data_IF_133397723627
#
_entry.id   IF_133397723627
#
_cell.length_a   1.000
_cell.length_b   1.000
_cell.length_c   1.000
_cell.angle_alpha   90.00
_cell.angle_beta   90.00
_cell.angle_gamma   90.00
#
_symmetry.space_group_name_H-M   'P 1'
#
loop_
_entity.id
_entity.type
_entity.pdbx_description
1 polymer ?
#
# COMPACT_ATOMS: atom_id res chain seq x y z
N UNK A 1 -19.22 -6.78 -7.62
CA UNK A 1 -18.05 -6.30 -6.58
C UNK A 1 -17.02 -6.06 -7.54
N UNK A 2 -17.02 -4.67 -7.91
CA UNK A 2 -16.06 -3.58 -8.86
C UNK A 2 -14.28 -3.46 -7.59
N UNK A 3 -13.72 -4.09 -8.69
CA UNK A 3 -12.22 -3.47 -8.01
C UNK A 3 -11.11 -2.62 -9.14
N UNK A 4 -12.06 -1.98 -10.06
CA UNK A 4 -11.08 -1.63 -11.18
C UNK A 4 -10.41 -0.32 -10.50
N UNK A 5 -11.14 0.36 -10.34
CA UNK A 5 -10.33 1.92 -9.81
C UNK A 5 -9.03 1.49 -8.84
N UNK A 6 -9.23 0.19 -7.58
CA UNK A 6 -8.20 -0.22 -6.79
C UNK A 6 -6.68 -0.60 -7.96
N UNK A 7 -7.34 -1.39 -8.80
CA UNK A 7 -6.47 -1.84 -9.45
C UNK A 7 -5.46 -0.97 -10.82
N UNK A 8 -6.55 -0.06 -11.41
CA UNK A 8 -5.87 1.05 -12.13
C UNK A 8 -4.59 2.06 -11.08
N UNK A 9 -5.22 2.28 -9.86
CA UNK A 9 -4.06 3.17 -9.04
C UNK A 9 -2.92 2.28 -8.70
N UNK A 10 -3.16 0.37 -8.44
CA UNK A 10 -2.21 -0.15 -8.39
C UNK A 10 -0.97 -0.05 -9.12
N UNK A 11 -1.66 -0.19 -10.61
CA UNK A 11 -0.76 -0.86 -12.14
C UNK A 11 -0.52 0.96 -11.64
N UNK A 12 -0.62 2.34 -11.52
CA UNK A 12 -0.45 3.67 -11.55
C UNK A 12 1.31 3.43 -10.57
N UNK A 13 1.02 2.75 -9.10
CA UNK A 13 1.74 2.28 -8.11
C UNK A 13 2.71 1.65 -8.13
N UNK A 14 2.63 0.66 -9.05
CA UNK A 14 3.65 -0.26 -9.59
C UNK A 14 4.79 0.49 -10.42
N UNK A 15 4.50 0.93 -11.30
CA UNK A 15 5.66 1.69 -12.31
C UNK A 15 6.04 2.58 -11.44
N UNK A 16 5.54 3.62 -10.53
CA UNK A 16 6.22 4.54 -9.88
C UNK A 16 7.17 4.17 -8.83
N UNK A 17 7.16 2.82 -8.47
CA UNK A 17 7.67 2.40 -7.06
C UNK A 17 9.21 1.66 -7.91
N UNK A 18 8.99 1.59 -9.32
CA UNK A 18 10.00 0.72 -10.28
C UNK A 18 11.10 1.86 -10.69
N UNK A 19 10.19 2.99 -10.67
CA UNK A 19 11.15 4.65 -10.92
C UNK A 19 11.87 4.87 -9.11
N UNK A 20 11.12 4.85 -8.45
CA UNK A 20 11.62 4.66 -7.12
C UNK A 20 12.89 3.86 -6.57
N UNK A 21 12.81 2.38 -7.25
CA UNK A 21 13.88 1.36 -7.02
C UNK A 21 15.12 2.05 -7.64
N UNK A 22 15.31 2.16 -8.66
CA UNK A 22 16.22 3.01 -9.93
C UNK A 22 16.56 4.30 -9.52
N UNK A 23 16.24 4.74 -8.51
CA UNK A 23 16.52 5.84 -7.51
C UNK A 23 17.35 5.40 -6.60
N UNK A 24 16.97 4.85 -5.52
CA UNK A 24 17.64 3.50 -4.39
C UNK A 24 18.67 3.34 -5.17
N UNK A 25 18.80 2.49 -6.33
CA UNK A 25 19.81 1.35 -6.33
C UNK A 25 20.91 2.51 -6.88
N UNK A 26 20.74 3.83 -7.69
CA UNK A 26 21.39 4.77 -7.91
C UNK A 26 22.33 5.54 -6.57
N UNK A 27 21.27 5.92 -5.59
CA UNK A 27 21.76 6.45 -4.01
C UNK A 27 22.55 5.75 -4.21
N UNK A 28 22.82 4.64 -3.44
CA UNK A 28 23.33 3.27 -3.01
C UNK A 28 24.80 3.31 -3.96
N UNK A 29 24.75 3.28 -5.11
CA UNK A 29 25.64 3.40 -6.16
C UNK A 29 26.54 4.23 -5.69
N UNK A 30 26.12 5.21 -5.48
CA UNK A 30 27.03 6.69 -5.60
C UNK A 30 27.24 7.10 -4.32
N UNK A 31 27.05 6.36 -3.06
CA UNK A 31 27.66 6.33 -1.46
C UNK A 31 28.19 4.93 -1.09
N UNK A 32 28.58 4.48 -1.53
CA UNK A 32 29.52 3.49 -0.98
C UNK A 32 29.70 3.61 0.51
N UNK A 33 28.58 3.94 1.59
CA UNK A 33 29.49 4.82 2.76
C UNK A 33 29.84 3.93 3.61
N UNK A 34 31.27 4.65 4.11
CA UNK A 34 32.14 3.91 5.61
C UNK A 34 30.74 4.01 6.96
N UNK A 35 31.37 3.51 7.91
CA UNK A 35 30.69 3.39 9.08
C UNK A 35 31.20 5.06 9.71
N UNK A 36 29.53 6.18 9.62
CA UNK A 36 30.25 7.00 10.67
C UNK A 36 29.78 8.38 9.11
N UNK A 37 29.89 8.08 8.11
CA UNK A 37 29.25 9.42 7.59
C UNK A 37 27.97 9.69 7.03
N UNK A 38 27.63 11.78 7.55
CA UNK A 38 26.10 11.51 7.40
C UNK A 38 25.22 11.09 5.75
N UNK A 39 24.06 10.26 5.62
CA UNK A 39 23.67 10.28 4.86
C UNK A 39 23.48 11.38 3.98
N UNK A 40 23.82 11.61 2.52
CA UNK A 40 22.96 12.72 2.00
C UNK A 40 21.93 13.08 1.92
N UNK A 41 21.36 14.22 1.33
CA UNK A 41 19.67 14.97 1.87
C UNK A 41 18.85 13.72 0.77
N UNK A 42 19.31 13.89 -0.35
CA UNK A 42 18.68 12.59 -1.24
C UNK A 42 17.94 11.00 -0.49
N UNK A 43 19.51 10.42 0.25
CA UNK A 43 19.04 9.12 0.88
C UNK A 43 17.94 9.56 2.13
N UNK A 44 18.50 10.51 2.92
CA UNK A 44 17.40 10.89 3.79
C UNK A 44 15.87 10.85 3.29
N UNK A 45 15.87 11.60 1.85
CA UNK A 45 14.34 11.39 1.41
C UNK A 45 13.58 10.41 1.14
N UNK A 46 14.49 9.55 0.10
CA UNK A 46 14.22 8.21 -0.43
C UNK A 46 13.56 7.42 0.69
N UNK A 47 14.90 7.17 2.16
CA UNK A 47 14.28 6.62 3.38
C UNK A 47 12.70 7.44 3.95
N UNK A 48 12.86 7.92 3.58
CA UNK A 48 11.36 8.74 4.56
C UNK A 48 10.52 8.31 3.57
N UNK A 49 10.44 8.70 2.41
CA UNK A 49 8.92 8.13 1.64
C UNK A 49 9.22 6.40 1.94
N UNK A 50 10.15 5.80 1.37
CA UNK A 50 10.18 4.18 1.51
C UNK A 50 9.09 4.05 2.96
N UNK A 51 9.84 4.53 4.39
CA UNK A 51 9.19 4.71 5.43
C UNK A 51 8.15 4.93 5.39
N UNK A 52 7.49 5.93 4.80
CA UNK A 52 5.68 6.02 4.53
C UNK A 52 5.12 5.42 3.75
N UNK A 53 5.24 5.30 2.70
CA UNK A 53 5.00 3.79 2.13
C UNK A 53 4.65 2.76 2.81
N UNK A 54 5.69 1.95 3.66
CA UNK A 54 5.51 1.06 4.21
C UNK A 54 4.26 1.57 5.80
N UNK A 55 4.52 2.45 6.18
CA UNK A 55 3.49 2.39 6.69
C UNK A 55 2.08 2.62 6.28
N UNK A 56 1.82 2.91 5.30
CA UNK A 56 0.36 3.11 4.06
C UNK A 56 0.10 1.87 3.65
N UNK A 57 1.11 1.06 3.11
CA UNK A 57 0.37 -0.16 2.62
C UNK A 57 0.58 -1.20 3.60
N UNK A 58 1.31 -1.46 4.30
CA UNK A 58 1.35 -2.64 4.91
C UNK A 58 0.05 -3.20 5.87
N UNK A 59 -0.66 -1.94 6.70
CA UNK A 59 -2.00 -1.90 7.09
C UNK A 59 -2.91 -2.81 5.90
N UNK A 60 -3.18 -2.34 4.76
CA UNK A 60 -3.92 -2.75 4.12
C UNK A 60 -3.65 -4.26 3.62
N UNK A 61 -2.46 -4.71 3.58
CA UNK A 61 -1.96 -5.98 2.78
C UNK A 61 -1.66 -6.86 3.53
N UNK A 62 -1.53 -6.53 4.84
CA UNK A 62 -1.20 -7.89 5.88
C UNK A 62 -2.68 -7.87 6.97
N UNK A 63 -3.37 -6.44 7.59
CA UNK A 63 -3.91 -6.34 8.97
C UNK A 63 -5.62 -6.17 8.52
N UNK A 64 -6.33 -7.68 9.21
CA UNK A 64 -7.71 -7.71 8.86
C UNK A 64 -8.28 -6.89 9.74
N UNK A 65 -8.39 -6.53 10.85
CA UNK A 65 -8.64 -5.90 12.04
C UNK A 65 -8.37 -4.35 11.57
N UNK A 66 -6.88 -4.13 10.95
CA UNK A 66 -6.56 -2.54 10.86
C UNK A 66 -5.93 -2.55 11.92
N UNK A 67 -5.40 -0.82 12.00
CA UNK A 67 -4.57 -0.65 13.09
C UNK A 67 -4.64 -0.77 14.50
N UNK A 68 -5.71 -0.34 14.96
CA UNK A 68 -6.40 -0.16 16.17
C UNK A 68 -6.91 -1.24 17.06
N UNK A 69 -7.00 -2.92 16.38
CA UNK A 69 -6.94 -4.52 16.97
C UNK A 69 -6.71 -5.21 16.64
N UNK A 70 -6.37 -6.27 17.20
CA UNK A 70 -5.53 -7.24 16.86
C UNK A 70 -5.95 -8.52 16.56
N UNK A 71 -5.50 -8.52 15.20
CA UNK A 71 -5.77 -9.50 13.99
C UNK A 71 -5.62 -11.21 14.49
N UNK A 72 -6.27 -12.02 14.18
CA UNK A 72 -6.33 -13.23 14.61
C UNK A 72 -5.22 -13.98 14.66
N UNK A 73 -4.71 -15.22 15.55
CA UNK A 73 -3.34 -15.71 15.41
C UNK A 73 -2.62 -16.49 14.42
N UNK A 74 -4.00 -16.98 13.84
CA UNK A 74 -3.90 -18.10 12.01
C UNK A 74 -3.28 -17.45 11.19
N UNK A 75 -2.43 -17.46 9.90
CA UNK A 75 -2.20 -16.54 8.76
C UNK A 75 -3.21 -16.46 8.39
N UNK A 76 -2.82 -14.90 7.73
CA UNK A 76 -4.07 -14.13 7.04
C UNK A 76 -3.87 -14.39 5.77
N UNK A 77 -4.13 -14.07 4.88
CA UNK A 77 -4.19 -14.00 2.86
C UNK A 77 -3.37 -12.38 3.09
N UNK A 78 -2.64 -12.60 1.56
CA UNK A 78 -2.54 -11.00 1.63
C UNK A 78 -4.19 -10.38 0.99
N UNK A 79 -3.88 -9.30 1.21
CA UNK A 79 -4.80 -8.64 1.29
C UNK A 79 -6.47 -8.68 2.11
N UNK A 80 -5.86 -9.30 3.07
CA UNK A 80 -6.89 -9.91 3.99
C UNK A 80 -8.48 -9.65 4.14
N UNK A 81 -8.36 -7.90 3.89
CA UNK A 81 -9.97 -7.55 3.74
C UNK A 81 -10.39 -7.60 2.47
N UNK A 82 -10.19 -8.35 1.59
CA UNK A 82 -10.44 -8.05 0.43
C UNK A 82 -10.93 -9.75 0.20
N UNK A 83 -10.07 -10.44 0.76
CA UNK A 83 -10.52 -12.39 0.67
C UNK A 83 -11.28 -12.69 0.62
N UNK A 84 -12.98 -11.92 1.08
CA UNK A 84 -14.00 -12.84 0.70
C UNK A 84 -14.52 -12.12 -0.61
N UNK A 85 -14.15 -11.23 -1.29
CA UNK A 85 -14.64 -11.20 -2.38
C UNK A 85 -15.31 -12.23 -3.49
N UNK A 86 -14.44 -13.57 -3.11
CA UNK A 86 -15.02 -14.80 -4.15
C UNK A 86 -15.75 -15.72 -3.56
N UNK A 87 -16.02 -14.95 -2.06
CA UNK A 87 -17.04 -15.86 -1.81
C UNK A 87 -18.64 -14.89 -1.62
N UNK A 88 -18.66 -13.82 -1.75
CA UNK A 88 -19.54 -12.87 -2.44
C UNK A 88 -20.66 -13.28 -3.74
N UNK A 89 -19.67 -13.83 -4.85
CA UNK A 89 -20.30 -14.61 -6.06
C UNK A 89 -20.81 -15.94 -5.36
N UNK A 90 -21.09 -16.35 -4.08
CA UNK A 90 -21.26 -17.98 -4.16
C UNK A 90 -22.67 -17.32 -2.94
N UNK A 91 -22.32 -16.63 -2.62
CA UNK A 91 -24.13 -15.86 -1.73
C UNK A 91 -25.52 -16.04 -2.57
N UNK A 92 -26.44 -16.28 -2.05
CA UNK A 92 -27.87 -16.15 -2.64
C UNK A 92 -28.06 -14.11 -2.72
N UNK A 93 -28.19 -13.56 -3.90
CA UNK A 93 -28.18 -12.31 -4.09
C UNK A 93 -29.36 -12.05 -2.80
N UNK A 94 -29.24 -10.81 -2.60
CA UNK A 94 -30.46 -10.10 -1.44
C UNK A 94 -30.71 -10.85 0.00
N UNK A 95 -29.39 -12.10 0.31
CA UNK A 95 -29.41 -12.75 1.72
C UNK A 95 -28.81 -11.91 2.39
N UNK A 96 -29.25 -11.99 4.08
CA UNK A 96 -28.46 -11.04 4.86
C UNK A 96 -26.86 -11.49 4.99
N UNK A 97 -26.68 -12.66 4.50
CA UNK A 97 -24.86 -13.15 4.48
C UNK A 97 -24.38 -12.02 3.18
N UNK A 98 -25.14 -11.97 2.37
CA UNK A 98 -24.64 -11.12 1.13
C UNK A 98 -24.82 -9.75 1.44
N UNK A 99 -25.39 -8.91 2.01
CA UNK A 99 -25.78 -8.12 2.34
C UNK A 99 -24.36 -7.72 3.51
N UNK A 100 -24.24 -8.15 4.62
CA UNK A 100 -23.32 -8.48 5.18
C UNK A 100 -21.64 -8.41 4.81
N UNK A 101 -21.41 -9.46 4.00
CA UNK A 101 -19.86 -9.41 3.17
C UNK A 101 -20.32 -8.62 2.58
N UNK A 102 -20.51 -7.81 1.79
CA UNK A 102 -20.73 -7.29 0.63
C UNK A 102 -20.46 -5.42 1.48
N UNK A 103 -21.26 -4.76 2.40
CA UNK A 103 -20.90 -3.68 2.86
C UNK A 103 -19.62 -3.82 3.56
N UNK A 104 -19.23 -4.92 4.32
CA UNK A 104 -17.74 -5.02 4.56
C UNK A 104 -16.44 -5.05 3.45
N UNK A 105 -17.17 -5.62 2.20
CA UNK A 105 -15.65 -5.78 1.08
C UNK A 105 -15.87 -4.48 0.44
N UNK A 106 -16.41 -3.34 0.64
CA UNK A 106 -16.96 -2.17 0.33
C UNK A 106 -16.10 -1.02 0.75
N UNK A 107 -15.81 -1.49 2.15
CA UNK A 107 -15.37 -0.31 3.44
C UNK A 107 -13.90 -0.98 3.25
N UNK A 108 -13.61 -2.04 2.77
CA UNK A 108 -12.50 -2.35 2.77
C UNK A 108 -11.26 -2.42 1.66
N UNK A 109 -12.61 -2.32 0.41
CA UNK A 109 -12.45 -1.48 -0.92
C UNK A 109 -11.71 -0.06 -0.85
N UNK A 110 -12.75 0.41 -0.36
CA UNK A 110 -12.24 2.05 -0.02
C UNK A 110 -10.99 2.10 0.71
N UNK A 111 -10.62 1.46 1.76
CA UNK A 111 -9.48 1.32 2.72
C UNK A 111 -8.40 1.24 1.92
N UNK A 112 -8.26 -0.15 0.51
CA UNK A 112 -7.39 -0.07 -0.30
C UNK A 112 -7.38 1.03 -0.65
N UNK A 113 -8.39 1.49 -1.80
CA UNK A 113 -8.29 2.58 -2.65
C UNK A 113 -7.62 3.82 -1.86
N UNK A 114 -8.48 4.31 -0.79
CA UNK A 114 -7.61 5.43 0.03
C UNK A 114 -6.08 5.07 0.26
N UNK A 115 -5.29 4.15 0.97
CA UNK A 115 -4.54 3.58 0.57
C UNK A 115 -3.01 4.02 -0.47
N UNK A 116 -3.34 3.18 -1.57
CA UNK A 116 -3.10 3.31 -2.84
C UNK A 116 -2.92 4.75 -3.31
N UNK A 117 -4.25 5.50 -2.70
CA UNK A 117 -3.65 7.20 -3.44
C UNK A 117 -2.87 8.00 -2.33
N UNK A 118 -2.72 7.57 -1.30
CA UNK A 118 -1.75 7.82 -0.22
C UNK A 118 -0.29 7.51 -1.02
N UNK A 119 -0.12 6.36 -1.31
CA UNK A 119 0.91 6.02 -1.78
C UNK A 119 1.35 6.62 -2.64
N UNK A 120 0.60 7.07 -3.82
CA UNK A 120 0.85 7.86 -4.75
C UNK A 120 1.30 9.83 -4.77
N UNK A 121 0.48 9.62 -3.64
CA UNK A 121 0.95 11.57 -3.12
C UNK A 121 2.27 11.49 -2.35
N UNK A 122 2.61 10.30 -1.84
CA UNK A 122 4.35 10.18 -1.18
C UNK A 122 5.36 10.38 -2.25
N UNK A 123 4.57 9.44 -3.58
CA UNK A 123 5.69 9.13 -4.10
C UNK A 123 5.81 10.40 -5.11
N UNK A 124 4.74 11.21 -5.75
CA UNK A 124 4.77 12.44 -6.54
C UNK A 124 5.65 13.36 -5.55
N UNK A 125 5.38 13.57 -4.20
CA UNK A 125 5.81 14.43 -3.12
C UNK A 125 7.54 14.44 -3.01
N UNK A 126 7.85 13.44 -3.77
CA UNK A 126 9.70 12.83 -3.73
C UNK A 126 10.05 13.88 -4.37
N UNK A 127 9.55 13.75 -6.22
CA UNK A 127 9.54 14.27 -6.65
C UNK A 127 9.79 16.06 -6.85
N UNK A 128 9.29 16.21 -5.95
CA UNK A 128 9.09 18.35 -5.58
C UNK A 128 9.69 18.80 -4.84
N UNK A 129 10.73 17.85 -3.80
CA UNK A 129 11.51 17.95 -2.93
C UNK A 129 13.00 18.06 -3.76
N UNK A 130 13.35 17.44 -4.83
CA UNK A 130 14.63 17.37 -5.49
C UNK A 130 14.71 18.55 -5.85
N UNK A 131 13.80 19.60 -5.85
CA UNK A 131 13.81 21.20 -7.30
C UNK A 131 14.10 22.01 -6.28
N UNK A 132 14.20 22.30 -5.03
CA UNK A 132 14.32 22.81 -3.95
C UNK A 132 15.73 22.96 -3.46
#
# INVERSE_FOLDING_TARGET
FDLSRAMDRASVLAEAVETLAEQCAAATAAAPGDEGEIASPAVIDLNRTLMALSRILIPVTYTLAGQFDHDPAWGQPHLPGLAGARRLAQLEPGSNDYHFLHTRLVRNRNQVDFALRQALDVVAGLGDSSAR
#
